data_IF_245880653843
#
_entry.id   IF_245880653843
#
_cell.length_a   1.000
_cell.length_b   1.000
_cell.length_c   1.000
_cell.angle_alpha   90.00
_cell.angle_beta   90.00
_cell.angle_gamma   90.00
#
_symmetry.space_group_name_H-M   'P 1'
#
loop_
_entity.id
_entity.type
_entity.pdbx_description
1 polymer ?
#
# COMPACT_ATOMS: atom_id res chain seq x y z
N UNK A 1 5.42 10.00 -12.13
CA UNK A 1 4.59 10.77 -12.79
C UNK A 1 5.71 11.80 -13.13
N UNK A 2 5.03 12.21 -14.66
CA UNK A 2 6.16 13.13 -14.99
C UNK A 2 6.41 14.62 -14.69
N UNK A 3 5.67 15.10 -13.61
CA UNK A 3 5.80 15.92 -12.89
C UNK A 3 6.64 15.86 -11.69
N UNK A 4 7.46 14.95 -11.72
CA UNK A 4 8.45 14.32 -10.33
C UNK A 4 9.61 15.85 -10.44
N UNK A 5 9.81 16.25 -9.84
CA UNK A 5 10.91 17.64 -9.88
C UNK A 5 12.26 16.48 -9.96
N UNK A 6 12.57 16.03 -9.60
CA UNK A 6 13.65 14.63 -9.42
C UNK A 6 13.98 13.93 -10.95
N UNK A 7 13.16 13.89 -11.81
CA UNK A 7 13.35 13.60 -13.31
C UNK A 7 13.92 14.43 -13.93
N UNK A 8 15.02 13.63 -14.90
CA UNK A 8 16.25 14.61 -15.55
C UNK A 8 17.10 15.60 -14.98
N UNK A 9 16.84 15.40 -13.71
CA UNK A 9 18.32 16.33 -12.81
C UNK A 9 19.47 15.90 -12.17
N UNK A 10 20.06 16.21 -12.66
CA UNK A 10 21.85 15.48 -12.28
C UNK A 10 21.54 15.42 -10.34
N UNK A 11 22.05 14.33 -10.18
CA UNK A 11 21.71 14.14 -8.29
C UNK A 11 22.23 15.08 -7.73
N UNK A 12 23.45 15.61 -8.01
CA UNK A 12 24.50 17.02 -7.32
C UNK A 12 23.51 17.74 -7.51
N UNK A 13 23.00 18.44 -8.09
CA UNK A 13 21.52 19.90 -8.30
C UNK A 13 20.56 19.30 -7.37
N UNK A 14 20.50 17.94 -7.08
CA UNK A 14 19.59 18.09 -6.07
C UNK A 14 19.43 18.40 -4.87
N UNK A 15 21.10 17.86 -4.50
CA UNK A 15 21.30 18.53 -3.38
C UNK A 15 21.37 19.97 -2.87
N UNK A 16 21.73 20.98 -3.84
CA UNK A 16 21.66 22.20 -3.93
C UNK A 16 20.23 22.36 -3.87
N UNK A 17 19.46 22.34 -4.84
CA UNK A 17 18.03 22.49 -4.67
C UNK A 17 17.28 22.40 -3.22
N UNK A 18 17.38 21.10 -2.59
CA UNK A 18 16.93 20.80 -1.55
C UNK A 18 17.78 20.21 -0.32
N UNK A 19 18.52 21.78 0.18
CA UNK A 19 19.93 21.59 1.05
C UNK A 19 19.58 21.06 2.19
N UNK A 20 18.34 21.58 2.74
CA UNK A 20 17.75 20.95 4.01
C UNK A 20 17.05 19.64 3.93
N UNK A 21 17.46 18.68 2.83
CA UNK A 21 16.87 17.29 3.18
C UNK A 21 17.92 16.79 3.16
N UNK A 22 18.04 15.72 4.19
CA UNK A 22 18.38 14.96 4.96
C UNK A 22 18.04 13.40 3.94
N UNK A 23 18.47 13.41 3.06
CA UNK A 23 18.36 11.69 1.94
C UNK A 23 19.53 11.95 1.20
N UNK A 24 20.05 10.45 1.04
CA UNK A 24 20.91 9.90 0.04
C UNK A 24 20.26 8.83 -0.41
N UNK A 25 20.53 8.59 -1.91
CA UNK A 25 20.43 7.79 -3.00
C UNK A 25 21.34 6.92 -2.84
N UNK A 26 21.32 5.63 -2.18
CA UNK A 26 21.72 4.39 -2.32
C UNK A 26 22.17 3.84 -3.39
N UNK A 27 20.99 3.20 -4.13
CA UNK A 27 20.88 2.97 -5.51
C UNK A 27 19.65 2.72 -6.38
N UNK A 28 20.09 3.11 -7.78
CA UNK A 28 19.01 3.05 -8.88
C UNK A 28 18.82 1.83 -9.72
N UNK A 29 17.42 0.98 -9.66
CA UNK A 29 17.05 -0.07 -10.49
C UNK A 29 16.38 0.74 -11.79
N UNK A 30 17.14 0.54 -12.76
CA UNK A 30 16.89 0.99 -14.62
C UNK A 30 16.50 -0.30 -15.07
N UNK A 31 15.40 -0.58 -15.76
CA UNK A 31 15.00 -2.18 -15.94
C UNK A 31 15.51 -3.24 -15.02
N UNK A 32 16.59 -3.82 -15.14
CA UNK A 32 16.67 -4.89 -14.59
C UNK A 32 17.93 -4.88 -13.93
N UNK A 33 18.19 -3.56 -14.20
CA UNK A 33 20.40 -3.54 -13.83
C UNK A 33 19.95 -2.63 -12.47
N UNK A 34 20.81 -2.83 -11.63
CA UNK A 34 21.26 -2.03 -10.17
C UNK A 34 22.11 -1.42 -10.20
N UNK A 35 22.20 -0.11 -9.78
CA UNK A 35 23.47 0.18 -9.88
C UNK A 35 23.54 1.25 -8.76
N UNK A 36 25.00 1.48 -8.07
CA UNK A 36 24.82 3.14 -7.29
C UNK A 36 25.12 4.27 -8.24
N UNK A 37 24.55 5.48 -7.94
CA UNK A 37 24.56 6.53 -8.88
C UNK A 37 25.55 7.60 -8.53
N UNK A 38 26.08 7.83 -9.39
CA UNK A 38 27.05 9.23 -9.22
C UNK A 38 26.98 10.21 -9.53
N UNK A 39 27.28 11.60 -8.67
CA UNK A 39 26.62 12.69 -8.65
C UNK A 39 26.15 13.73 -10.40
N UNK A 40 26.52 12.63 -11.12
CA UNK A 40 25.97 13.49 -12.27
C UNK A 40 25.00 12.47 -13.18
N UNK A 41 24.67 11.46 -12.55
CA UNK A 41 23.70 10.46 -12.94
C UNK A 41 22.01 11.54 -13.06
N UNK A 42 21.54 10.67 -13.87
CA UNK A 42 19.87 11.35 -13.93
C UNK A 42 19.43 10.50 -13.48
N UNK A 43 17.86 10.43 -13.19
CA UNK A 43 16.88 9.32 -12.42
C UNK A 43 15.89 9.88 -14.17
N UNK A 44 15.21 8.97 -14.41
CA UNK A 44 14.06 8.83 -14.94
C UNK A 44 13.25 8.34 -14.75
N UNK A 45 11.98 8.56 -15.56
CA UNK A 45 10.55 7.95 -14.96
C UNK A 45 10.52 6.47 -15.25
N UNK A 46 10.00 5.46 -14.50
CA UNK A 46 10.72 4.47 -14.42
C UNK A 46 11.58 3.67 -13.70
N UNK A 47 12.16 4.76 -13.05
CA UNK A 47 13.41 3.79 -12.41
C UNK A 47 12.94 4.00 -10.92
N UNK A 48 13.21 2.74 -10.43
CA UNK A 48 13.34 2.23 -8.66
C UNK A 48 13.98 2.79 -7.74
N UNK A 49 14.84 3.97 -7.08
CA UNK A 49 15.43 4.62 -6.38
C UNK A 49 14.98 4.23 -5.07
N UNK A 50 16.35 3.29 -4.67
CA UNK A 50 16.51 3.48 -3.27
C UNK A 50 17.23 4.16 -2.44
N UNK A 51 16.15 5.02 -1.09
CA UNK A 51 16.59 6.38 -0.65
C UNK A 51 16.73 5.86 1.05
N UNK A 52 17.66 6.48 1.67
CA UNK A 52 17.94 6.43 2.80
C UNK A 52 17.85 8.11 3.28
N UNK A 53 16.95 8.44 4.58
CA UNK A 53 16.33 9.68 4.76
C UNK A 53 16.32 9.37 6.51
N UNK A 54 15.99 10.32 7.35
CA UNK A 54 15.62 10.60 8.80
C UNK A 54 14.32 10.41 8.81
N UNK A 55 13.77 9.95 9.81
CA UNK A 55 12.60 9.41 9.75
C UNK A 55 11.67 10.90 10.00
N UNK A 56 12.05 11.70 10.14
CA UNK A 56 11.93 13.50 10.04
C UNK A 56 11.62 13.74 8.54
N UNK A 57 12.51 13.94 7.99
CA UNK A 57 12.38 14.03 6.08
C UNK A 57 11.77 12.81 5.29
N UNK A 58 11.32 11.95 5.78
CA UNK A 58 10.77 10.63 4.77
C UNK A 58 9.57 10.87 4.45
N UNK A 59 8.40 11.91 4.56
CA UNK A 59 7.48 11.92 3.87
C UNK A 59 7.87 13.30 3.07
N UNK A 60 8.96 14.57 3.27
CA UNK A 60 9.19 15.20 2.02
C UNK A 60 10.41 14.58 1.37
N UNK A 61 10.80 13.60 1.35
CA UNK A 61 11.42 13.00 0.75
C UNK A 61 11.06 12.18 -0.51
N UNK A 62 9.64 11.52 0.39
CA UNK A 62 8.68 10.79 -1.12
C UNK A 62 7.99 11.62 -2.09
N UNK A 63 7.56 12.79 -1.36
CA UNK A 63 7.01 14.06 -2.20
C UNK A 63 7.96 14.56 -3.16
N UNK A 64 9.43 14.73 -2.73
CA UNK A 64 10.62 15.51 -4.10
C UNK A 64 10.62 14.09 -4.66
N UNK A 65 10.53 12.32 -4.71
CA UNK A 65 11.01 11.44 -5.57
C UNK A 65 9.47 11.07 -6.15
N UNK A 66 8.40 11.91 -6.32
CA UNK A 66 7.36 11.71 -6.72
C UNK A 66 6.32 11.11 -6.35
N UNK A 67 6.58 10.23 -5.16
CA UNK A 67 5.46 9.04 -4.24
C UNK A 67 4.84 10.40 -4.04
N UNK A 68 3.49 10.64 -3.94
CA UNK A 68 2.38 11.56 -3.14
C UNK A 68 2.18 10.42 -2.65
N UNK A 69 2.48 10.89 -1.06
CA UNK A 69 1.74 9.89 -0.98
C UNK A 69 0.67 10.46 -0.33
N UNK A 70 -0.76 10.26 -1.22
CA UNK A 70 -1.96 10.14 -1.05
C UNK A 70 -2.17 9.28 0.34
N UNK A 71 -2.21 10.42 1.24
CA UNK A 71 -2.60 9.46 2.56
C UNK A 71 -3.65 8.89 2.59
N UNK A 72 -3.17 6.85 2.68
CA UNK A 72 -4.40 6.67 2.34
C UNK A 72 -5.09 6.60 3.33
N UNK A 73 -6.06 7.06 3.41
CA UNK A 73 -7.44 7.45 4.30
C UNK A 73 -7.91 6.07 4.45
N UNK A 74 -9.04 5.69 3.03
CA UNK A 74 -9.97 4.44 2.55
C UNK A 74 -9.69 3.34 2.44
N UNK A 75 -9.56 2.59 3.93
CA UNK A 75 -9.28 0.88 3.73
C UNK A 75 -10.05 0.22 3.49
N UNK A 76 -9.85 -1.10 2.95
CA UNK A 76 -10.68 -2.18 3.09
C UNK A 76 -9.40 -2.92 3.69
N UNK A 77 -10.46 -4.08 4.78
CA UNK A 77 -10.03 -5.47 5.32
C UNK A 77 -10.44 -6.66 4.80
N UNK A 78 -9.94 -7.61 4.47
CA UNK A 78 -10.50 -8.75 4.03
C UNK A 78 -10.43 -10.29 5.05
N UNK A 79 -11.49 -9.96 5.82
CA UNK A 79 -10.83 -11.34 7.02
C UNK A 79 -10.87 -10.80 8.24
N UNK A 80 -11.73 -10.87 9.28
CA UNK A 80 -11.77 -10.22 10.64
C UNK A 80 -11.06 -11.29 11.86
N UNK A 81 -10.32 -12.28 11.20
CA UNK A 81 -9.43 -13.34 12.06
C UNK A 81 -8.33 -12.38 12.66
N UNK A 82 -7.47 -13.05 13.51
CA UNK A 82 -6.30 -12.07 14.36
C UNK A 82 -5.77 -10.89 13.73
N UNK A 83 -5.42 -11.27 12.05
CA UNK A 83 -4.30 -10.73 11.91
C UNK A 83 -5.35 -9.39 11.71
N UNK A 84 -6.33 -9.57 11.00
CA UNK A 84 -7.62 -8.06 10.60
C UNK A 84 -8.32 -7.48 11.20
N UNK A 85 -7.99 -7.95 12.58
CA UNK A 85 -8.79 -7.20 13.93
C UNK A 85 -8.25 -6.40 14.38
N UNK A 86 -6.39 -7.14 14.45
CA UNK A 86 -5.33 -6.37 15.37
C UNK A 86 -5.18 -5.04 14.33
N UNK A 87 -5.06 -5.50 12.88
CA UNK A 87 -4.83 -4.06 11.67
C UNK A 87 -5.98 -3.09 11.85
N UNK A 88 -6.72 -3.32 11.71
CA UNK A 88 -7.91 -2.35 12.36
C UNK A 88 -8.27 -1.94 13.76
N UNK A 89 -8.17 -2.51 14.56
CA UNK A 89 -7.84 -1.97 15.49
C UNK A 89 -6.49 -0.76 16.11
N UNK A 90 -5.38 -0.93 15.79
CA UNK A 90 -4.46 -0.41 15.45
C UNK A 90 -4.42 0.79 14.67
N UNK A 91 -5.01 0.63 13.73
CA UNK A 91 -5.57 1.90 12.59
C UNK A 91 -6.54 2.70 13.40
N UNK A 92 -7.27 2.20 14.06
CA UNK A 92 -8.29 3.19 14.98
C UNK A 92 -7.57 3.55 16.02
N UNK A 93 -6.57 3.65 16.61
CA UNK A 93 -5.83 3.91 17.97
C UNK A 93 -4.58 4.93 17.41
N UNK A 94 -3.92 4.58 15.92
CA UNK A 94 -3.07 5.70 15.40
C UNK A 94 -3.40 7.01 15.31
N UNK A 95 -4.87 6.79 14.86
CA UNK A 95 -5.03 7.98 14.33
C UNK A 95 -6.34 9.01 14.21
N UNK A 96 -6.72 9.00 14.52
CA UNK A 96 -8.71 8.76 14.70
C UNK A 96 -9.45 9.39 13.90
N UNK A 97 -9.11 10.32 13.34
CA UNK A 97 -9.27 10.78 11.54
C UNK A 97 -8.86 10.73 10.69
N UNK A 98 -7.90 10.22 10.73
CA UNK A 98 -6.67 9.97 9.32
C UNK A 98 -7.51 8.37 8.50
N UNK A 99 -8.03 7.34 9.03
CA UNK A 99 -8.43 6.21 8.52
C UNK A 99 -9.85 6.21 8.24
N UNK A 100 -10.41 5.50 7.35
CA UNK A 100 -11.66 5.24 7.00
C UNK A 100 -11.29 4.06 6.96
N UNK A 101 -11.98 3.07 7.63
CA UNK A 101 -11.40 1.20 7.50
C UNK A 101 -13.40 0.69 7.17
N UNK A 102 -13.09 -0.22 6.31
CA UNK A 102 -14.15 -1.27 5.98
C UNK A 102 -13.64 -2.51 6.50
N UNK A 103 -14.34 -3.69 6.89
CA UNK A 103 -13.76 -5.14 7.60
C UNK A 103 -14.84 -5.94 6.60
N UNK A 104 -14.64 -6.22 5.90
CA UNK A 104 -15.09 -7.77 5.49
C UNK A 104 -15.07 -9.31 5.60
N UNK A 105 -16.32 -9.81 6.67
CA UNK A 105 -16.18 -10.92 7.15
C UNK A 105 -17.53 -11.80 6.77
N UNK A 106 -17.32 -12.93 6.00
CA UNK A 106 -17.76 -14.08 5.89
C UNK A 106 -18.37 -14.65 6.48
N UNK A 107 -17.75 -15.19 7.92
CA UNK A 107 -18.43 -15.55 9.07
C UNK A 107 -19.16 -14.60 10.02
N UNK A 108 -20.49 -14.99 9.98
CA UNK A 108 -21.48 -13.68 10.53
C UNK A 108 -21.12 -13.80 12.44
N UNK A 109 -20.97 -14.58 12.99
CA UNK A 109 -20.28 -14.64 14.72
C UNK A 109 -19.56 -13.79 14.57
N UNK A 110 -18.38 -14.45 13.54
CA UNK A 110 -17.40 -13.45 13.63
C UNK A 110 -16.97 -11.83 13.66
N UNK A 111 -18.15 -11.78 12.84
CA UNK A 111 -18.70 -10.29 12.12
C UNK A 111 -18.68 -9.65 13.17
N UNK A 112 -19.75 -10.12 14.09
CA UNK A 112 -20.14 -9.53 14.98
C UNK A 112 -19.46 -9.64 16.22
N UNK A 113 -18.47 -10.46 16.75
CA UNK A 113 -17.50 -10.28 17.82
C UNK A 113 -16.68 -8.55 17.56
N UNK A 114 -15.70 -8.98 15.83
CA UNK A 114 -14.89 -8.07 15.59
C UNK A 114 -16.25 -6.54 15.38
N UNK A 115 -17.21 -6.45 15.15
CA UNK A 115 -18.21 -5.48 15.27
C UNK A 115 -18.03 -5.12 16.77
N UNK A 116 -18.00 -5.98 18.27
CA UNK A 116 -18.17 -5.18 19.23
C UNK A 116 -16.66 -4.56 19.39
N UNK A 117 -15.72 -5.24 18.89
CA UNK A 117 -14.07 -4.82 19.14
C UNK A 117 -13.87 -3.74 18.81
N UNK A 118 -14.31 -3.25 17.75
CA UNK A 118 -14.08 -1.90 17.03
C UNK A 118 -14.92 -0.69 17.32
N UNK A 119 -14.82 0.38 16.98
CA UNK A 119 -15.74 2.10 17.36
C UNK A 119 -16.00 2.43 16.13
N UNK A 120 -15.24 2.18 15.16
CA UNK A 120 -15.51 3.38 13.88
C UNK A 120 -15.36 2.41 12.20
N UNK A 121 -14.84 1.20 12.58
CA UNK A 121 -14.67 0.40 11.31
C UNK A 121 -15.71 -0.45 10.61
N UNK A 122 -16.45 0.11 9.63
CA UNK A 122 -17.83 -0.32 9.40
C UNK A 122 -17.21 -1.80 8.77
N UNK A 123 -18.01 -2.84 9.49
CA UNK A 123 -18.23 -4.65 9.22
C UNK A 123 -18.85 -4.57 8.67
N UNK A 124 -18.70 -4.99 6.90
CA UNK A 124 -20.05 -6.12 6.15
C UNK A 124 -19.70 -7.15 6.56
N UNK A 125 -20.87 -7.86 6.35
CA UNK A 125 -20.62 -9.26 6.54
C UNK A 125 -20.83 -10.01 5.28
N UNK A 126 -20.19 -10.51 4.50
CA UNK A 126 -20.34 -11.48 3.16
C UNK A 126 -18.92 -12.11 2.80
N UNK A 127 -18.64 -12.79 1.70
CA UNK A 127 -17.63 -13.25 0.84
C UNK A 127 -16.90 -11.79 0.50
N UNK A 128 -15.32 -11.89 0.86
CA UNK A 128 -13.87 -11.11 -0.25
C UNK A 128 -14.35 -10.99 -1.38
N UNK A 129 -14.88 -12.45 -2.31
CA UNK A 129 -14.89 -12.65 -3.37
C UNK A 129 -16.43 -11.84 -4.07
N UNK A 130 -17.03 -11.78 -3.06
CA UNK A 130 -18.78 -11.09 -3.98
C UNK A 130 -18.21 -9.41 -4.51
N UNK A 131 -18.29 -9.83 -5.22
CA UNK A 131 -17.96 -8.46 -6.67
C UNK A 131 -19.32 -6.88 -5.84
N UNK A 132 -20.55 -7.46 -5.66
CA UNK A 132 -21.63 -6.51 -5.17
C UNK A 132 -21.29 -6.36 -4.09
N UNK A 133 -21.07 -7.22 -2.72
CA UNK A 133 -20.74 -6.45 -1.97
C UNK A 133 -18.96 -5.56 -1.53
N UNK A 134 -17.98 -5.75 -3.12
CA UNK A 134 -16.59 -5.10 -2.78
C UNK A 134 -16.83 -3.48 -3.32
N UNK A 135 -18.03 -3.63 -4.08
CA UNK A 135 -19.17 -2.50 -4.72
C UNK A 135 -19.67 -1.51 -3.83
N UNK A 136 -20.21 -2.27 -2.91
CA UNK A 136 -21.04 -1.57 -1.66
C UNK A 136 -19.71 -1.28 -0.78
N UNK A 137 -19.17 -1.58 -0.31
CA UNK A 137 -17.53 -1.45 0.18
C UNK A 137 -16.67 0.08 -0.47
N UNK A 138 -16.78 0.20 -2.14
CA UNK A 138 -16.62 1.41 -2.88
C UNK A 138 -14.75 1.04 -2.71
N UNK A 139 -14.47 -0.11 -3.51
CA UNK A 139 -13.58 -0.45 -3.96
C UNK A 139 -12.45 -0.06 -4.72
N UNK A 140 -13.42 0.57 -5.65
CA UNK A 140 -13.05 1.97 -6.75
C UNK A 140 -12.46 3.10 -6.27
N UNK A 141 -12.62 3.40 -4.99
CA UNK A 141 -12.28 4.31 -4.72
C UNK A 141 -11.68 4.19 -3.49
N UNK A 142 -10.82 2.71 -2.64
CA UNK A 142 -10.27 3.01 -1.74
C UNK A 142 -8.79 3.19 -1.84
N UNK A 143 -7.86 3.46 -1.04
CA UNK A 143 -6.35 4.21 -1.02
C UNK A 143 -5.84 2.72 -0.80
N UNK A 144 -6.20 1.46 -0.16
CA UNK A 144 -5.55 0.16 -0.16
C UNK A 144 -7.09 -0.65 0.17
N UNK A 145 -6.39 -2.22 -0.32
CA UNK A 145 -6.78 -3.26 0.59
C UNK A 145 -5.85 -4.55 0.90
N UNK A 146 -6.11 -4.66 2.12
CA UNK A 146 -5.69 -5.95 2.41
C UNK A 146 -6.58 -6.86 2.97
N UNK A 147 -6.23 -8.00 2.02
CA UNK A 147 -6.83 -9.85 2.17
C UNK A 147 -5.87 -10.49 2.82
N UNK A 148 -6.39 -11.20 4.27
CA UNK A 148 -5.91 -11.58 5.32
C UNK A 148 -6.13 -12.96 5.51
N UNK A 149 -7.07 -13.26 5.01
CA UNK A 149 -8.41 -14.78 5.39
C UNK A 149 -7.24 -15.62 5.84
N UNK A 150 -7.51 -16.55 6.04
CA UNK A 150 -7.13 -17.94 6.34
C UNK A 150 -6.51 -18.72 4.71
N UNK A 151 -7.35 -18.31 3.88
CA UNK A 151 -7.60 -19.22 2.28
C UNK A 151 -6.28 -17.98 1.57
N UNK A 152 -5.27 -18.23 1.20
CA UNK A 152 -4.38 -17.84 0.27
C UNK A 152 -5.18 -17.61 -1.04
N UNK A 153 -5.69 -18.28 -1.81
CA UNK A 153 -6.56 -18.14 -2.92
C UNK A 153 -7.52 -17.08 -3.12
N UNK A 154 -8.15 -16.92 -2.01
CA UNK A 154 -8.99 -15.81 -1.26
C UNK A 154 -8.17 -14.54 -1.65
N UNK A 155 -7.79 -14.63 -0.62
CA UNK A 155 -6.63 -13.55 -0.40
C UNK A 155 -6.07 -13.02 -1.87
N UNK A 156 -5.83 -14.11 -2.89
CA UNK A 156 -4.65 -13.36 -4.21
C UNK A 156 -6.29 -13.40 -4.75
N UNK A 157 -7.16 -14.04 -4.93
CA UNK A 157 -8.62 -13.33 -5.69
C UNK A 157 -8.97 -11.98 -5.77
N UNK A 158 -9.08 -11.79 -4.19
CA UNK A 158 -9.59 -10.51 -3.92
C UNK A 158 -8.53 -9.50 -4.57
N UNK A 159 -7.91 -9.65 -3.84
CA UNK A 159 -5.94 -8.19 -4.54
C UNK A 159 -6.21 -8.33 -5.74
N UNK A 160 -6.32 -9.03 -6.13
CA UNK A 160 -6.51 -9.32 -8.09
C UNK A 160 -7.85 -8.31 -8.62
N UNK A 161 -8.83 -8.72 -8.12
CA UNK A 161 -10.56 -7.93 -8.27
C UNK A 161 -9.67 -6.70 -7.85
N UNK A 162 -9.46 -6.12 -6.57
CA UNK A 162 -9.39 -4.79 -6.31
C UNK A 162 -8.01 -3.96 -7.17
N UNK A 163 -7.26 -4.62 -7.57
CA UNK A 163 -6.05 -4.21 -8.70
C UNK A 163 -7.04 -3.89 -9.89
N UNK A 164 -7.72 -4.69 -10.69
CA UNK A 164 -8.71 -4.73 -11.69
C UNK A 164 -9.53 -3.17 -11.25
N UNK A 165 -10.35 -3.01 -10.35
CA UNK A 165 -10.88 -2.21 -10.04
C UNK A 165 -10.52 -0.95 -9.77
N UNK A 166 -8.76 -1.03 -10.09
CA UNK A 166 -7.95 0.50 -9.92
C UNK A 166 -7.46 0.76 -8.55
N UNK A 167 -7.81 -0.22 -7.78
CA UNK A 167 -7.52 0.11 -6.29
C UNK A 167 -5.51 0.17 -6.03
N UNK A 168 -5.40 1.18 -5.70
CA UNK A 168 -3.42 1.67 -5.79
C UNK A 168 -2.92 0.59 -4.82
N UNK A 169 -3.13 0.34 -3.86
CA UNK A 169 -2.26 -0.62 -3.30
C UNK A 169 -3.28 -1.90 -2.75
N UNK A 170 -2.71 -3.27 -3.21
CA UNK A 170 -3.10 -4.11 -2.49
C UNK A 170 -2.32 -5.24 -1.77
N UNK A 171 -2.68 -5.43 -0.71
CA UNK A 171 -1.71 -6.09 0.55
C UNK A 171 -2.36 -7.94 0.81
N UNK A 172 -1.28 -8.29 -0.02
CA UNK A 172 -2.10 -9.78 0.40
C UNK A 172 -1.06 -10.86 0.99
N UNK A 173 -1.92 -11.12 2.55
CA UNK A 173 -1.45 -12.51 3.17
C UNK A 173 -0.97 -13.90 2.52
N UNK A 174 0.00 -14.28 2.09
CA UNK A 174 0.37 -15.52 1.88
C UNK A 174 1.06 -16.35 3.30
N UNK A 175 0.41 -17.48 3.08
CA UNK A 175 1.50 -18.42 3.87
C UNK A 175 2.01 -19.52 2.73
N UNK A 176 1.67 -20.13 1.63
CA UNK A 176 2.02 -20.50 0.95
C UNK A 176 3.23 -19.78 0.39
N UNK A 177 4.41 -19.91 0.51
CA UNK A 177 5.79 -19.27 -0.13
C UNK A 177 5.60 -19.93 -1.91
N UNK A 178 5.07 -20.34 -2.76
CA UNK A 178 5.07 -21.08 -3.93
C UNK A 178 4.13 -19.85 -4.25
N UNK A 179 2.99 -19.12 -4.08
CA UNK A 179 2.88 -18.30 -4.90
C UNK A 179 3.07 -17.20 -4.76
N UNK A 180 4.24 -16.77 -4.12
CA UNK A 180 4.80 -15.38 -4.10
C UNK A 180 5.42 -15.20 -5.43
N UNK A 181 5.59 -15.99 -6.37
CA UNK A 181 6.32 -15.90 -8.04
C UNK A 181 4.47 -15.28 -8.31
N UNK A 182 3.40 -15.29 -8.51
CA UNK A 182 2.62 -14.99 -9.00
C UNK A 182 2.26 -13.22 -8.45
N UNK A 183 2.36 -12.73 -7.38
CA UNK A 183 2.14 -11.59 -6.91
C UNK A 183 2.81 -10.66 -7.82
N UNK A 184 3.84 -10.31 -7.96
CA UNK A 184 4.23 -9.40 -8.62
C UNK A 184 3.88 -9.23 -10.15
N UNK A 185 3.60 -10.36 -10.69
CA UNK A 185 2.76 -9.90 -11.84
C UNK A 185 1.65 -9.38 -12.22
N UNK A 186 0.76 -9.71 -10.80
CA UNK A 186 -0.27 -8.89 -10.77
C UNK A 186 -0.33 -8.00 -10.24
N UNK A 187 0.54 -7.40 -10.11
CA UNK A 187 0.75 -5.92 -9.28
C UNK A 187 0.23 -6.23 -7.90
N UNK A 188 0.26 -6.89 -7.35
CA UNK A 188 -0.12 -7.53 -5.58
C UNK A 188 1.04 -7.10 -4.45
N UNK A 189 1.29 -6.39 -3.82
CA UNK A 189 2.16 -6.42 -2.35
C UNK A 189 1.95 -7.64 -1.35
N UNK A 190 2.64 -8.22 -1.11
CA UNK A 190 3.23 -8.89 0.09
C UNK A 190 3.80 -8.99 1.55
#
# INVERSE_FOLDING_TARGET
NSNCPVINTPLRQLSELFSNLNAIVLGVRRKSKLFVPKPEDQLFSGDQVYVFSTIRDRQRTLEIFGKDMKRGSRLIIVGGGNVGLNVAKTLEQTNRDKFHCKLIEKNRGQAETVADSLERTVILNGDGLDLSLLEEANIGQVDAILAVTDDDKTNLLTCTRAKSSGCPLAICLVNDSSLNSLLEPMGIDA
#
